data_IF_117167635227
#
_entry.id   IF_117167635227
#
_cell.length_a   1.000
_cell.length_b   1.000
_cell.length_c   1.000
_cell.angle_alpha   90.00
_cell.angle_beta   90.00
_cell.angle_gamma   90.00
#
_symmetry.space_group_name_H-M   'P 1'
#
loop_
_entity.id
_entity.type
_entity.pdbx_description
1 polymer ?
#
# COMPACT_ATOMS: atom_id res chain seq x y z
N UNK A 1 26.30 1.09 -20.78
CA UNK A 1 24.87 1.44 -19.90
C UNK A 1 24.97 3.14 -19.77
N UNK A 2 24.26 3.43 -20.55
CA UNK A 2 23.88 5.22 -20.58
C UNK A 2 22.41 5.07 -20.41
N UNK A 3 21.97 4.45 -19.10
CA UNK A 3 21.03 4.80 -18.12
C UNK A 3 20.24 5.83 -17.88
N UNK A 4 21.24 6.46 -16.83
CA UNK A 4 21.61 7.56 -15.92
C UNK A 4 21.61 8.86 -16.60
N UNK A 5 21.05 9.48 -17.62
CA UNK A 5 21.24 11.07 -18.18
C UNK A 5 20.68 11.68 -17.42
N UNK A 6 21.28 13.09 -17.40
CA UNK A 6 20.72 14.21 -16.66
C UNK A 6 19.36 14.29 -16.83
N UNK A 7 18.94 14.42 -17.93
CA UNK A 7 17.29 14.22 -18.55
C UNK A 7 16.33 13.23 -18.00
N UNK A 8 16.91 12.01 -17.50
CA UNK A 8 16.21 11.04 -16.44
C UNK A 8 16.03 11.52 -15.80
N UNK A 9 17.13 12.05 -14.84
CA UNK A 9 17.36 12.47 -13.25
C UNK A 9 16.64 13.13 -13.07
N UNK A 10 15.79 14.39 -13.93
CA UNK A 10 14.85 15.48 -14.21
C UNK A 10 13.64 14.95 -13.62
N UNK A 11 12.98 13.69 -14.33
CA UNK A 11 11.94 13.21 -14.25
C UNK A 11 11.69 12.22 -13.22
N UNK A 12 11.44 12.49 -11.72
CA UNK A 12 11.72 12.14 -10.42
C UNK A 12 10.72 10.99 -10.16
N UNK A 13 9.31 11.39 -10.71
CA UNK A 13 8.13 10.42 -10.44
C UNK A 13 8.74 9.19 -11.45
N UNK A 14 9.11 9.13 -12.75
CA UNK A 14 9.88 7.83 -13.51
C UNK A 14 10.56 7.57 -13.03
N UNK A 15 11.87 7.81 -12.40
CA UNK A 15 12.80 7.47 -11.94
C UNK A 15 12.53 6.43 -11.01
N UNK A 16 11.40 6.76 -9.73
CA UNK A 16 10.97 5.80 -8.41
C UNK A 16 10.28 5.13 -8.88
N UNK A 17 9.16 5.06 -10.41
CA UNK A 17 8.47 4.13 -11.17
C UNK A 17 9.40 2.89 -11.94
N UNK A 18 9.91 3.26 -12.42
CA UNK A 18 11.61 2.59 -12.91
C UNK A 18 12.09 1.91 -11.46
N UNK A 19 12.60 2.33 -10.48
CA UNK A 19 12.78 1.56 -9.17
C UNK A 19 11.99 0.77 -9.03
N UNK A 20 10.74 1.11 -8.71
CA UNK A 20 9.24 -0.10 -8.49
C UNK A 20 9.23 -1.43 -8.87
N UNK A 21 9.46 -1.13 -10.60
CA UNK A 21 9.24 -1.85 -11.77
C UNK A 21 10.48 -2.99 -11.01
N UNK A 22 11.85 -2.41 -11.32
CA UNK A 22 13.30 -3.05 -10.73
C UNK A 22 12.84 -4.24 -9.41
N UNK A 23 12.17 -3.65 -8.30
CA UNK A 23 12.12 -4.56 -7.23
C UNK A 23 11.55 -6.08 -7.60
N UNK A 24 10.41 -5.97 -8.69
CA UNK A 24 10.10 -7.20 -8.67
C UNK A 24 10.90 -8.59 -8.54
N UNK A 25 12.52 -8.20 -8.61
CA UNK A 25 13.25 -8.68 -8.28
C UNK A 25 14.78 -8.47 -7.77
N UNK A 26 14.86 -8.59 -6.35
CA UNK A 26 15.91 -7.74 -5.41
C UNK A 26 17.05 -8.00 -5.82
N UNK A 27 17.86 -9.37 -6.50
CA UNK A 27 18.97 -9.14 -7.16
C UNK A 27 19.81 -8.40 -8.11
N UNK A 28 18.58 -8.37 -9.27
CA UNK A 28 18.94 -7.50 -10.61
C UNK A 28 18.65 -5.91 -10.06
N UNK A 29 17.62 -5.85 -9.14
CA UNK A 29 17.54 -4.42 -8.49
C UNK A 29 18.72 -3.59 -7.83
N UNK A 30 19.35 -4.67 -6.79
CA UNK A 30 20.64 -4.54 -6.12
C UNK A 30 21.65 -4.40 -7.61
N UNK A 31 21.91 -5.12 -8.09
CA UNK A 31 22.99 -5.32 -9.17
C UNK A 31 22.91 -3.80 -9.97
N UNK A 32 21.67 -3.34 -10.38
CA UNK A 32 21.58 -2.28 -11.17
C UNK A 32 22.37 -0.69 -10.49
N UNK A 33 22.07 -0.91 -8.83
CA UNK A 33 22.29 -0.18 -8.44
C UNK A 33 23.56 0.06 -7.71
N UNK A 34 24.69 -1.16 -7.91
CA UNK A 34 25.65 -1.44 -7.60
C UNK A 34 26.56 -0.91 -8.85
N UNK A 35 26.16 -0.92 -9.69
CA UNK A 35 26.26 -0.64 -11.42
C UNK A 35 26.14 0.84 -11.80
N UNK A 36 25.61 1.80 -10.88
CA UNK A 36 25.33 2.89 -11.12
C UNK A 36 26.49 4.01 -10.73
N UNK A 37 26.96 5.51 -11.47
CA UNK A 37 28.28 5.91 -11.33
C UNK A 37 28.03 6.82 -10.09
N UNK A 38 29.12 6.79 -9.25
CA UNK A 38 29.29 7.72 -8.13
C UNK A 38 28.94 9.15 -8.14
N UNK A 39 28.90 9.69 -9.54
CA UNK A 39 28.64 11.06 -9.56
C UNK A 39 26.80 10.99 -9.84
N UNK A 40 26.78 9.97 -10.36
CA UNK A 40 24.79 10.19 -10.06
C UNK A 40 24.11 9.59 -9.13
N UNK A 41 24.76 8.61 -8.28
CA UNK A 41 23.92 7.77 -7.19
C UNK A 41 23.87 8.73 -5.85
N UNK A 42 24.43 9.91 -5.93
CA UNK A 42 24.01 10.52 -4.85
C UNK A 42 22.73 11.16 -5.22
N UNK A 43 22.55 11.54 -6.69
CA UNK A 43 21.44 12.29 -6.93
C UNK A 43 20.23 11.33 -7.13
N UNK A 44 20.37 9.73 -7.98
CA UNK A 44 19.60 9.00 -7.71
C UNK A 44 18.56 8.58 -6.64
N UNK A 45 19.76 8.43 -5.36
CA UNK A 45 19.59 8.11 -3.89
C UNK A 45 18.48 9.21 -3.65
N UNK A 46 18.47 10.55 -3.78
CA UNK A 46 18.28 11.77 -3.22
C UNK A 46 16.63 11.72 -4.21
N UNK A 47 15.92 11.34 -5.20
CA UNK A 47 15.16 11.60 -6.05
C UNK A 47 14.13 9.79 -4.85
N UNK A 48 14.78 9.04 -5.04
CA UNK A 48 14.02 8.00 -4.54
C UNK A 48 13.37 7.63 -3.04
N UNK A 49 14.07 8.77 -2.44
CA UNK A 49 13.91 8.80 -1.06
C UNK A 49 12.88 9.97 -0.56
N UNK A 50 13.14 10.79 -1.62
CA UNK A 50 11.96 11.92 -1.39
C UNK A 50 10.64 11.58 -1.98
N UNK A 51 10.45 10.88 -3.38
CA UNK A 51 9.19 9.98 -3.75
C UNK A 51 8.99 8.78 -2.64
N UNK A 52 9.26 8.15 -2.44
CA UNK A 52 9.25 7.37 -1.36
C UNK A 52 8.79 7.65 -0.20
N UNK A 53 8.76 8.63 0.42
CA UNK A 53 8.61 9.60 1.62
C UNK A 53 7.29 9.78 1.40
N UNK A 54 6.94 10.92 0.22
CA UNK A 54 6.13 11.28 -0.30
C UNK A 54 4.66 10.45 -0.59
N UNK A 55 5.19 9.17 -1.01
CA UNK A 55 3.91 8.30 -1.43
C UNK A 55 4.13 7.51 -0.09
N UNK A 56 4.42 7.31 1.10
CA UNK A 56 4.23 6.80 2.57
C UNK A 56 3.59 7.46 2.85
N UNK A 57 3.36 8.84 3.03
CA UNK A 57 2.23 10.22 3.47
C UNK A 57 1.25 9.91 2.69
N UNK A 58 0.93 9.87 1.76
CA UNK A 58 -0.34 9.56 0.95
C UNK A 58 -1.10 8.00 1.10
N UNK A 59 -0.04 7.53 1.11
CA UNK A 59 -1.09 5.70 1.63
C UNK A 59 -1.58 6.06 2.87
N UNK A 60 -0.63 6.48 3.97
CA UNK A 60 -1.03 6.86 5.55
C UNK A 60 -2.23 7.94 5.04
N UNK A 61 -2.58 9.16 4.42
CA UNK A 61 -3.77 9.74 4.87
C UNK A 61 -4.61 9.22 3.89
N UNK A 62 -5.02 8.37 2.93
CA UNK A 62 -5.72 7.13 2.61
C UNK A 62 -6.59 6.56 3.21
N UNK A 63 -5.28 5.61 3.89
CA UNK A 63 -6.03 4.46 5.23
C UNK A 63 -6.67 5.26 6.07
N UNK A 64 -5.93 6.20 6.57
CA UNK A 64 -6.78 6.86 7.73
C UNK A 64 -7.80 7.27 7.14
N UNK A 65 -7.95 7.76 6.25
CA UNK A 65 -9.61 8.16 5.65
C UNK A 65 -10.48 7.15 5.48
N UNK A 66 -9.77 6.03 4.85
CA UNK A 66 -10.29 4.80 4.39
C UNK A 66 -10.98 4.10 5.79
N UNK A 67 -10.06 3.99 6.72
CA UNK A 67 -10.27 3.66 8.49
C UNK A 67 -11.71 4.34 8.87
N UNK A 68 -11.65 6.02 9.00
CA UNK A 68 -12.10 6.47 9.08
C UNK A 68 -13.93 6.49 9.02
N UNK A 69 -13.62 6.40 7.51
CA UNK A 69 -15.23 6.10 6.98
C UNK A 69 -15.71 4.82 7.39
N UNK A 70 -14.88 3.65 7.14
CA UNK A 70 -15.20 2.19 7.51
C UNK A 70 -15.87 2.32 9.15
N UNK A 71 -14.91 3.09 10.14
CA UNK A 71 -15.68 2.91 11.46
C UNK A 71 -16.72 3.81 11.74
N UNK A 72 -16.71 4.87 10.64
CA UNK A 72 -18.67 5.55 11.27
C UNK A 72 -19.43 4.32 10.63
N UNK A 73 -19.44 4.07 9.52
CA UNK A 73 -20.21 3.39 9.05
C UNK A 73 -20.54 2.00 9.70
N UNK A 74 -19.40 1.50 10.21
CA UNK A 74 -19.75 0.50 11.41
C UNK A 74 -20.14 0.54 12.69
N UNK A 75 -20.09 2.00 13.25
CA UNK A 75 -21.05 2.76 14.21
C UNK A 75 -21.74 3.21 14.00
N UNK A 76 -22.52 3.63 12.64
CA UNK A 76 -23.80 4.02 12.11
C UNK A 76 -24.79 2.62 12.22
N UNK A 77 -24.11 1.57 11.76
CA UNK A 77 -24.53 0.35 11.19
C UNK A 77 -24.94 -0.69 13.15
N UNK A 78 -24.10 0.01 13.81
CA UNK A 78 -24.11 -1.03 14.91
C UNK A 78 -25.62 -0.18 16.08
N UNK A 79 -25.05 1.55 15.71
CA UNK A 79 -26.37 2.06 16.91
C UNK A 79 -28.41 2.08 15.62
N UNK A 80 -28.09 1.17 14.38
CA UNK A 80 -29.48 1.31 13.81
C UNK A 80 -29.55 -0.24 13.82
N UNK A 81 -28.57 -0.93 14.74
CA UNK A 81 -28.92 -2.12 14.85
C UNK A 81 -29.61 -2.27 16.45
N UNK A 82 -29.20 -1.73 17.28
CA UNK A 82 -29.56 -1.28 18.35
C UNK A 82 -30.76 -0.46 18.61
N UNK A 83 -31.01 0.56 18.17
CA UNK A 83 -32.36 1.05 17.86
C UNK A 83 -33.78 0.27 17.47
N UNK A 84 -33.51 -0.66 16.26
CA UNK A 84 -33.60 -1.47 16.04
C UNK A 84 -34.75 -3.24 17.15
N UNK A 85 -33.50 -3.75 17.71
CA UNK A 85 -33.25 -4.70 18.71
C UNK A 85 -34.74 -4.29 19.60
N UNK A 86 -34.30 -2.79 20.05
CA UNK A 86 -35.69 -1.96 21.18
C UNK A 86 -36.77 -2.07 20.83
N UNK A 87 -37.21 -2.34 19.08
CA UNK A 87 -38.74 -2.38 18.62
C UNK A 87 -39.15 -3.15 18.30
N UNK A 88 -38.14 -4.79 17.86
CA UNK A 88 -38.96 -6.32 18.23
C UNK A 88 -38.16 -7.03 17.82
N UNK A 89 -38.52 -7.82 19.22
CA UNK A 89 -37.63 -9.32 18.98
C UNK A 89 -37.40 -10.08 17.74
N UNK A 90 -38.66 -9.94 17.65
CA UNK A 90 -38.85 -11.33 16.57
C UNK A 90 -38.33 -10.64 14.81
N UNK A 91 -38.50 -9.24 14.52
CA UNK A 91 -38.39 -8.94 13.21
C UNK A 91 -36.78 -8.44 13.39
N UNK A 92 -35.86 -8.85 14.49
CA UNK A 92 -34.36 -8.25 14.32
C UNK A 92 -33.52 -9.42 14.26
N UNK A 93 -34.36 -10.78 14.15
CA UNK A 93 -33.14 -11.63 13.57
C UNK A 93 -32.71 -12.15 12.53
N UNK A 94 -33.55 -11.69 11.30
CA UNK A 94 -33.19 -11.81 9.74
C UNK A 94 -32.34 -10.16 9.63
N UNK A 95 -32.64 -9.28 9.56
CA UNK A 95 -31.27 -8.14 9.29
C UNK A 95 -30.49 -8.31 10.40
N UNK A 96 -29.99 -8.86 11.64
CA UNK A 96 -28.65 -8.73 12.22
C UNK A 96 -28.22 -10.20 11.72
N UNK A 97 -29.21 -11.71 10.90
CA UNK A 97 -28.15 -12.69 10.38
C UNK A 97 -27.46 -12.17 8.91
N UNK A 98 -28.94 -11.28 8.49
CA UNK A 98 -27.72 -10.48 7.37
C UNK A 98 -26.74 -9.62 7.34
N UNK A 99 -26.92 -9.34 8.63
CA UNK A 99 -25.70 -8.31 8.77
C UNK A 99 -24.08 -8.91 8.72
N UNK A 100 -24.65 -10.21 9.95
CA UNK A 100 -23.68 -11.00 10.05
C UNK A 100 -23.23 -11.95 8.90
N UNK A 101 -23.85 -12.11 7.91
CA UNK A 101 -23.46 -13.11 6.85
C UNK A 101 -22.48 -11.76 5.82
N UNK A 102 -23.17 -10.42 5.81
CA UNK A 102 -22.39 -9.07 4.86
C UNK A 102 -21.16 -9.45 6.03
N UNK A 103 -20.95 -9.57 6.91
CA UNK A 103 -19.90 -8.61 7.18
C UNK A 103 -18.67 -10.26 7.11
N UNK A 104 -19.41 -11.60 7.70
CA UNK A 104 -18.69 -12.49 7.06
C UNK A 104 -17.83 -12.53 5.19
N UNK A 105 -18.61 -12.27 4.15
CA UNK A 105 -18.50 -12.22 3.33
C UNK A 105 -17.40 -11.07 2.78
N UNK A 106 -17.49 -9.89 3.56
CA UNK A 106 -16.59 -9.18 3.21
C UNK A 106 -15.28 -9.57 3.84
N UNK A 107 -15.22 -9.99 4.55
CA UNK A 107 -13.68 -10.69 5.60
C UNK A 107 -13.30 -11.85 4.98
N UNK A 108 -13.99 -12.78 3.61
CA UNK A 108 -13.57 -13.32 2.92
C UNK A 108 -12.83 -12.96 2.09
N UNK A 109 -13.25 -11.52 1.15
CA UNK A 109 -13.07 -10.79 -0.05
C UNK A 109 -11.97 -10.11 0.30
N UNK A 110 -11.87 -9.72 1.77
CA UNK A 110 -10.69 -9.23 2.50
C UNK A 110 -9.50 -10.06 1.71
N UNK A 111 -9.68 -11.42 2.89
CA UNK A 111 -8.88 -12.77 2.75
C UNK A 111 -8.47 -13.19 1.57
N UNK A 112 -9.67 -12.94 0.91
CA UNK A 112 -8.61 -14.15 -0.66
C UNK A 112 -7.89 -12.85 -1.16
N UNK A 113 -8.26 -11.15 -1.60
CA UNK A 113 -7.37 -10.61 -2.05
C UNK A 113 -6.25 -10.27 -1.30
N UNK A 114 -6.07 -10.21 0.51
CA UNK A 114 -5.09 -10.50 0.73
C UNK A 114 -4.17 -11.77 0.34
N UNK A 115 -4.77 -13.34 0.15
CA UNK A 115 -3.72 -14.26 -0.37
C UNK A 115 -3.48 -13.78 -1.84
N UNK A 116 -4.36 -13.80 -2.29
CA UNK A 116 -4.31 -13.79 -4.06
C UNK A 116 -2.85 -12.21 -4.15
N UNK A 117 -2.43 -11.42 -3.43
CA UNK A 117 -1.74 -10.32 -3.90
C UNK A 117 -0.49 -10.59 -3.31
N UNK A 118 0.02 -12.54 -3.03
CA UNK A 118 1.17 -12.54 -2.75
C UNK A 118 2.56 -11.51 -3.29
N UNK A 119 2.07 -11.51 -4.78
CA UNK A 119 3.50 -11.20 -5.53
C UNK A 119 3.67 -9.39 -5.26
N UNK A 120 2.11 -8.90 -4.89
CA UNK A 120 1.95 -7.36 -4.87
C UNK A 120 3.17 -6.76 -3.40
N UNK A 121 2.88 -7.94 -2.58
CA UNK A 121 3.70 -7.76 -1.30
C UNK A 121 4.86 -8.12 -1.30
N UNK A 122 5.37 -9.11 -2.03
CA UNK A 122 6.13 -9.45 -2.13
C UNK A 122 7.64 -8.43 -3.04
N UNK A 123 6.89 -7.68 -3.56
CA UNK A 123 7.35 -6.57 -4.58
C UNK A 123 7.75 -5.14 -3.31
N UNK A 124 6.48 -4.81 -2.60
CA UNK A 124 6.62 -3.85 -1.64
C UNK A 124 7.87 -4.34 -0.37
N UNK A 125 7.78 -5.60 -0.10
CA UNK A 125 9.31 -6.26 0.66
C UNK A 125 10.64 -5.80 0.16
N UNK A 126 10.30 -6.19 -1.37
CA UNK A 126 11.67 -5.71 -1.78
C UNK A 126 12.15 -4.42 -1.99
N UNK A 127 10.92 -3.74 -2.16
CA UNK A 127 11.23 -2.04 -2.60
C UNK A 127 12.24 -1.81 -0.78
N UNK A 128 11.33 -2.04 0.29
CA UNK A 128 11.12 -1.43 1.27
C UNK A 128 12.99 -1.96 2.11
N UNK A 129 13.59 -3.29 1.55
CA UNK A 129 14.77 -3.77 1.37
C UNK A 129 15.76 -2.84 0.71
N UNK A 130 15.05 -2.20 -0.28
CA UNK A 130 15.96 -1.80 -1.39
C UNK A 130 16.00 -0.53 -0.76
N UNK A 131 15.48 0.21 -0.73
CA UNK A 131 15.43 1.84 0.18
C UNK A 131 16.13 1.75 1.14
N UNK A 132 16.35 0.50 2.18
CA UNK A 132 16.75 0.48 3.64
C UNK A 132 17.92 0.08 3.46
N UNK A 133 18.92 -0.67 2.35
CA UNK A 133 20.45 -0.84 1.13
C UNK A 133 20.77 0.71 0.49
N UNK A 134 19.54 1.47 -0.11
CA UNK A 134 20.55 2.91 -0.97
C UNK A 134 20.56 3.79 0.52
N UNK A 135 19.66 3.63 1.39
CA UNK A 135 20.07 4.60 3.04
C UNK A 135 21.51 4.37 3.05
N UNK A 136 21.88 3.43 3.26
CA UNK A 136 23.25 2.88 3.88
C UNK A 136 24.36 3.32 2.41
N UNK A 137 24.53 2.91 1.53
CA UNK A 137 25.13 3.10 0.41
C UNK A 137 25.32 4.34 0.18
#
# INVERSE_FOLDING_TARGET
MSVLDDEYLKNTRKVYNDFCDRADNYETAKDFIDNIPVECLTRYREIILAEHDGSIKNDEMVRDFATSVLLSALVSALVSAIISLEISMSKFVIPFTIGMILIGFVFLIIHWNFIANTKKRQKYINVSVLIGYLKIK
#
